data_IF_818813397898
#
_entry.id   IF_818813397898
#
_cell.length_a   1.000
_cell.length_b   1.000
_cell.length_c   1.000
_cell.angle_alpha   90.00
_cell.angle_beta   90.00
_cell.angle_gamma   90.00
#
_symmetry.space_group_name_H-M   'P 1'
#
loop_
_entity.id
_entity.type
_entity.pdbx_description
1 polymer ?
#
# COMPACT_ATOMS: atom_id res chain seq x y z
N UNK A 1 2.20 -16.84 18.31
CA UNK A 1 0.96 -16.22 18.23
C UNK A 1 1.09 -15.93 16.10
N UNK A 2 0.42 -16.80 15.24
CA UNK A 2 0.66 -16.43 14.20
C UNK A 2 0.03 -14.53 13.84
N UNK A 3 0.22 -13.98 13.56
CA UNK A 3 -0.06 -12.60 13.45
C UNK A 3 -0.46 -12.75 12.03
N UNK A 4 -1.75 -12.86 12.47
CA UNK A 4 -3.38 -12.39 11.30
C UNK A 4 -3.16 -11.45 10.31
N UNK A 5 -1.78 -12.17 9.22
CA UNK A 5 -1.44 -10.94 8.07
C UNK A 5 -2.38 -10.47 7.41
N UNK A 6 -3.28 -9.44 7.58
CA UNK A 6 -4.11 -8.60 6.67
C UNK A 6 -3.91 -8.99 5.45
N UNK A 7 -4.18 -9.80 4.81
CA UNK A 7 -4.24 -10.22 3.38
C UNK A 7 -4.72 -8.56 2.63
N UNK A 8 -4.40 -7.80 2.31
CA UNK A 8 -4.84 -6.69 1.45
C UNK A 8 -4.74 -7.79 0.15
N UNK A 9 -5.95 -7.22 -0.57
CA UNK A 9 -6.00 -8.00 -2.02
C UNK A 9 -5.23 -7.49 -3.04
N UNK A 10 -4.61 -8.29 -3.97
CA UNK A 10 -3.83 -7.63 -4.86
C UNK A 10 -4.18 -6.22 -5.38
N UNK A 11 -5.45 -6.51 -5.79
CA UNK A 11 -6.73 -5.20 -6.74
C UNK A 11 -6.13 -4.08 -5.82
N UNK A 12 -6.32 -4.09 -4.45
CA UNK A 12 -6.23 -2.78 -3.51
C UNK A 12 -5.02 -2.26 -3.13
N UNK A 13 -3.92 -3.07 -3.52
CA UNK A 13 -2.53 -2.93 -3.57
C UNK A 13 -1.70 -2.05 -4.81
N UNK A 14 -2.53 -2.45 -5.60
CA UNK A 14 -2.76 -2.43 -7.24
C UNK A 14 -3.07 -0.47 -7.21
N UNK A 15 -4.03 -0.78 -7.01
CA UNK A 15 -5.16 0.72 -6.87
C UNK A 15 -4.21 1.70 -6.31
N UNK A 16 -3.90 1.23 -4.73
CA UNK A 16 -2.98 2.34 -3.74
C UNK A 16 -1.48 2.40 -4.62
N UNK A 17 -1.03 1.70 -5.39
CA UNK A 17 0.71 2.08 -5.97
C UNK A 17 0.27 2.51 -7.44
N UNK A 18 -1.09 2.46 -7.96
CA UNK A 18 -1.82 3.49 -8.81
C UNK A 18 -1.73 5.00 -8.60
N UNK A 19 -2.52 5.05 -7.87
CA UNK A 19 -2.76 6.63 -7.55
C UNK A 19 -1.10 7.02 -6.94
N UNK A 20 -0.45 6.37 -6.29
CA UNK A 20 1.26 6.90 -5.91
C UNK A 20 1.84 7.27 -6.99
N UNK A 21 1.84 6.11 -8.68
CA UNK A 21 1.91 6.88 -9.33
C UNK A 21 1.40 7.73 -9.93
N UNK A 22 0.25 7.94 -9.89
CA UNK A 22 -0.95 9.22 -10.43
C UNK A 22 -0.30 10.72 -9.25
N UNK A 23 0.56 10.31 -8.81
CA UNK A 23 1.43 11.84 -8.16
C UNK A 23 0.80 12.04 -6.78
N UNK A 24 -0.18 10.66 -5.89
CA UNK A 24 -0.71 10.69 -4.96
C UNK A 24 0.28 10.85 -3.60
N UNK A 25 0.70 11.20 -2.75
CA UNK A 25 2.02 11.15 -1.54
C UNK A 25 1.22 9.70 -0.65
N UNK A 26 2.45 9.29 0.07
CA UNK A 26 2.68 8.17 0.86
C UNK A 26 1.56 8.78 1.82
N UNK A 27 1.86 10.05 2.42
CA UNK A 27 0.53 10.59 3.27
C UNK A 27 -0.54 10.78 3.13
N UNK A 28 -1.11 11.24 2.14
CA UNK A 28 -2.61 11.15 1.68
C UNK A 28 -2.98 10.06 1.54
N UNK A 29 -2.13 8.63 0.96
CA UNK A 29 -2.61 7.62 0.83
C UNK A 29 -3.04 7.02 2.47
N UNK A 30 -2.03 7.05 3.04
CA UNK A 30 -1.90 6.81 4.37
C UNK A 30 -3.18 7.45 5.11
N UNK A 31 -3.53 8.34 5.30
CA UNK A 31 -4.81 9.18 5.85
C UNK A 31 -6.11 8.78 5.55
N UNK A 32 -5.78 8.82 3.72
CA UNK A 32 -7.27 8.59 3.36
C UNK A 32 -7.69 6.80 3.10
N UNK A 33 -7.35 6.06 3.21
CA UNK A 33 -7.20 4.70 2.79
C UNK A 33 -6.90 4.23 4.82
N UNK A 34 -6.31 5.00 5.25
CA UNK A 34 -5.70 4.58 6.90
C UNK A 34 -4.99 2.94 6.67
N UNK A 35 -3.70 3.04 5.76
CA UNK A 35 -2.89 2.24 5.44
C UNK A 35 -1.26 3.01 6.24
N UNK A 36 -0.72 2.24 7.01
CA UNK A 36 0.35 2.92 7.08
C UNK A 36 1.67 2.72 6.24
N UNK A 37 2.41 3.85 6.32
CA UNK A 37 2.91 4.78 4.77
C UNK A 37 4.19 2.71 5.05
N UNK A 38 4.55 2.52 5.75
CA UNK A 38 5.73 1.52 5.80
C UNK A 38 4.81 0.16 4.71
N UNK A 39 3.51 0.09 5.27
CA UNK A 39 2.93 -1.10 4.64
C UNK A 39 2.60 -0.88 2.61
N UNK A 40 2.55 0.66 2.59
CA UNK A 40 2.35 1.02 0.79
C UNK A 40 3.77 0.81 0.44
N UNK A 41 4.91 1.57 1.13
CA UNK A 41 6.48 0.74 1.08
C UNK A 41 6.71 0.04 0.71
N UNK A 42 5.99 -0.91 1.59
CA UNK A 42 6.73 -2.47 1.38
C UNK A 42 5.61 -2.83 -0.18
N UNK A 43 5.03 -2.80 -0.60
CA UNK A 43 4.12 -2.94 -1.45
C UNK A 43 5.08 -2.14 -3.02
N UNK A 44 5.22 -0.96 -3.16
CA UNK A 44 6.27 -0.59 -4.20
C UNK A 44 7.58 -0.99 -4.41
N UNK A 45 8.03 -1.88 -3.25
CA UNK A 45 9.34 -2.75 -3.01
C UNK A 45 9.34 -3.92 -3.92
N UNK A 46 8.11 -4.99 -3.62
CA UNK A 46 7.16 -5.87 -4.28
C UNK A 46 7.24 -5.67 -6.04
N UNK A 47 6.58 -4.88 -6.22
CA UNK A 47 6.00 -3.98 -7.76
C UNK A 47 7.10 -4.20 -8.29
N UNK A 48 8.71 -3.70 -7.90
CA UNK A 48 9.94 -3.80 -8.44
C UNK A 48 10.93 -4.89 -7.92
N UNK A 49 10.75 -6.26 -7.58
CA UNK A 49 11.25 -7.19 -7.79
C UNK A 49 10.35 -9.07 -8.82
#
# INVERSE_FOLDING_TARGET
MPRGQRKYNDEFKNTIVELYNYGKSLAELSSEYGISKSTISGWLKKQNQ
#
